data_IF_582277716793
#
_entry.id   IF_582277716793
#
_cell.length_a   1.000
_cell.length_b   1.000
_cell.length_c   1.000
_cell.angle_alpha   90.00
_cell.angle_beta   90.00
_cell.angle_gamma   90.00
#
_symmetry.space_group_name_H-M   'P 1'
#
loop_
_entity.id
_entity.type
_entity.pdbx_description
1 polymer ?
#
# COMPACT_ATOMS: atom_id res chain seq x y z
N UNK A 1 24.54 -23.55 -24.51
CA UNK A 1 23.61 -24.54 -23.38
C UNK A 1 23.08 -23.69 -22.45
N UNK A 2 22.81 -22.41 -22.35
CA UNK A 2 22.30 -21.18 -21.61
C UNK A 2 21.38 -20.56 -21.70
N UNK A 3 20.29 -21.19 -22.47
CA UNK A 3 19.15 -20.41 -22.84
C UNK A 3 17.70 -21.29 -23.08
N UNK A 4 17.62 -22.66 -22.27
CA UNK A 4 16.87 -23.68 -22.16
C UNK A 4 15.99 -23.70 -21.18
N UNK A 5 16.38 -22.78 -20.04
CA UNK A 5 15.29 -23.16 -18.81
C UNK A 5 14.27 -21.80 -18.36
N UNK A 6 14.52 -20.69 -19.20
CA UNK A 6 13.82 -19.87 -18.58
C UNK A 6 11.77 -19.73 -18.61
N UNK A 7 11.54 -20.96 -19.21
CA UNK A 7 10.02 -21.29 -19.29
C UNK A 7 10.11 -22.42 -18.52
N UNK A 8 10.31 -23.22 -17.65
CA UNK A 8 9.63 -24.34 -17.46
C UNK A 8 8.02 -24.05 -16.14
N UNK A 9 6.94 -24.17 -16.56
CA UNK A 9 5.88 -23.50 -15.87
C UNK A 9 5.46 -24.31 -14.74
N UNK A 10 6.45 -24.93 -14.45
CA UNK A 10 6.34 -25.74 -13.02
C UNK A 10 6.68 -25.21 -11.82
N UNK A 11 8.09 -24.19 -11.96
CA UNK A 11 8.67 -23.64 -11.26
C UNK A 11 8.28 -22.18 -11.52
N UNK A 12 7.75 -21.99 -10.09
CA UNK A 12 7.46 -20.66 -9.79
C UNK A 12 8.36 -19.48 -9.98
N UNK A 13 8.91 -18.72 -11.47
CA UNK A 13 10.44 -17.75 -11.33
C UNK A 13 10.07 -16.65 -10.25
N UNK A 14 11.00 -16.90 -9.32
CA UNK A 14 11.47 -16.40 -8.33
C UNK A 14 12.13 -14.88 -8.91
N UNK A 15 12.75 -14.77 -9.89
CA UNK A 15 13.36 -13.56 -10.36
C UNK A 15 12.14 -12.88 -10.81
N UNK A 16 11.66 -13.11 -11.62
CA UNK A 16 9.97 -12.75 -12.38
C UNK A 16 8.97 -12.32 -10.86
N UNK A 17 8.85 -12.83 -9.71
CA UNK A 17 8.09 -12.84 -8.90
C UNK A 17 8.81 -11.45 -8.07
N UNK A 18 10.25 -11.55 -8.05
CA UNK A 18 11.11 -10.30 -7.28
C UNK A 18 11.15 -8.90 -8.20
N UNK A 19 11.02 -9.38 -9.59
CA UNK A 19 10.60 -7.92 -10.58
C UNK A 19 9.28 -7.33 -10.05
N UNK A 20 8.26 -8.32 -10.25
CA UNK A 20 6.75 -7.81 -10.28
C UNK A 20 6.95 -7.11 -8.97
N UNK A 21 7.26 -7.69 -7.52
CA UNK A 21 7.33 -6.84 -6.42
C UNK A 21 7.48 -5.44 -6.07
N UNK A 22 8.97 -5.88 -6.71
CA UNK A 22 9.76 -4.52 -7.12
C UNK A 22 9.10 -3.02 -8.15
N UNK A 23 8.89 -3.79 -9.07
CA UNK A 23 7.85 -2.87 -9.78
C UNK A 23 7.01 -1.79 -9.25
N UNK A 24 5.86 -3.10 -8.67
CA UNK A 24 4.58 -2.50 -7.92
C UNK A 24 4.88 -1.35 -6.92
N UNK A 25 6.02 -1.96 -5.95
CA UNK A 25 6.65 -0.99 -4.80
C UNK A 25 7.29 0.17 -5.19
N UNK A 26 7.96 0.61 -6.06
CA UNK A 26 8.22 1.49 -6.68
C UNK A 26 7.67 2.40 -7.44
N UNK A 27 6.44 1.90 -8.25
CA UNK A 27 5.50 2.61 -8.69
C UNK A 27 4.39 3.10 -7.52
N UNK A 28 4.13 2.47 -6.85
CA UNK A 28 3.51 2.85 -5.65
C UNK A 28 3.88 4.18 -4.65
N UNK A 29 5.43 4.25 -4.23
CA UNK A 29 6.56 4.73 -3.54
C UNK A 29 6.48 6.13 -4.85
N UNK A 30 6.60 6.21 -5.73
CA UNK A 30 6.64 7.02 -6.62
C UNK A 30 5.20 7.61 -6.60
N UNK A 31 4.09 7.32 -6.64
CA UNK A 31 3.05 8.08 -6.48
C UNK A 31 2.55 9.07 -5.54
N UNK A 32 3.11 7.96 -3.82
CA UNK A 32 2.64 8.51 -3.02
C UNK A 32 3.98 9.91 -2.85
N UNK A 33 5.16 9.76 -3.52
CA UNK A 33 5.58 10.77 -3.43
C UNK A 33 5.18 11.83 -4.18
N UNK A 34 4.79 12.31 -5.08
CA UNK A 34 4.41 12.92 -6.22
C UNK A 34 2.89 13.16 -5.43
N UNK A 35 2.23 12.65 -4.98
CA UNK A 35 0.99 12.65 -4.26
C UNK A 35 0.75 13.75 -3.45
N UNK A 36 2.60 13.72 -2.50
CA UNK A 36 2.24 14.42 -1.56
C UNK A 36 3.37 15.54 -1.74
N UNK A 37 4.18 15.40 -2.53
CA UNK A 37 5.18 16.63 -2.93
C UNK A 37 3.70 18.11 -3.49
N UNK A 38 2.95 17.26 -4.12
CA UNK A 38 1.98 18.05 -5.33
C UNK A 38 0.89 19.55 -4.52
N UNK A 39 0.90 18.51 -2.54
CA UNK A 39 -0.02 19.53 -1.78
C UNK A 39 1.04 19.94 -0.94
N UNK A 40 2.23 20.39 -1.23
CA UNK A 40 2.62 21.09 -0.45
C UNK A 40 1.81 22.09 -0.10
N UNK A 41 1.49 22.45 1.41
CA UNK A 41 0.14 23.39 2.27
C UNK A 41 1.60 24.05 3.40
N UNK A 42 1.84 25.01 3.13
CA UNK A 42 2.98 26.11 3.94
C UNK A 42 1.75 26.80 5.19
N UNK A 43 1.54 25.80 6.31
CA UNK A 43 0.73 26.23 7.25
C UNK A 43 1.62 26.34 8.85
N UNK A 44 2.85 27.34 9.14
CA UNK A 44 3.27 27.45 10.24
C UNK A 44 2.71 29.02 10.53
N UNK A 45 1.21 28.95 10.71
CA UNK A 45 1.07 30.33 12.05
C UNK A 45 1.11 29.53 13.16
N UNK A 46 1.61 30.57 13.92
CA UNK A 46 1.58 30.33 15.34
C UNK A 46 -0.01 30.09 16.30
N UNK A 47 -0.09 28.89 16.17
CA UNK A 47 -1.49 28.77 16.97
C UNK A 47 -1.47 28.58 18.33
N UNK A 48 -2.29 28.52 19.37
CA UNK A 48 -2.79 28.30 20.54
C UNK A 48 -2.56 26.98 20.73
N UNK A 49 -2.19 26.33 22.14
CA UNK A 49 -1.70 25.27 22.55
C UNK A 49 -2.82 24.24 22.16
N UNK A 50 -4.34 24.69 22.52
CA UNK A 50 -5.17 23.76 21.97
C UNK A 50 -5.47 23.42 21.01
N UNK A 51 -5.30 24.51 19.81
CA UNK A 51 -5.58 24.54 18.39
C UNK A 51 -4.37 23.01 17.98
N UNK A 52 -3.13 23.30 18.63
CA UNK A 52 -1.92 22.39 18.21
C UNK A 52 -2.46 21.15 18.43
N UNK A 53 -2.97 20.64 19.90
CA UNK A 53 -3.39 19.28 20.14
C UNK A 53 -4.75 18.47 19.13
N UNK A 54 -5.62 19.59 18.53
CA UNK A 54 -6.27 19.08 17.86
C UNK A 54 -5.60 18.60 16.48
N UNK A 55 -4.88 19.60 15.86
CA UNK A 55 -4.11 19.78 14.50
C UNK A 55 -2.79 18.36 15.05
N UNK A 56 -2.58 18.34 16.19
CA UNK A 56 -1.83 16.64 15.84
C UNK A 56 -2.63 15.80 15.78
N UNK A 57 -3.94 15.56 16.39
CA UNK A 57 -4.25 14.37 16.24
C UNK A 57 -5.10 14.01 14.79
N UNK A 58 -5.54 15.46 14.31
CA UNK A 58 -5.76 15.10 12.59
C UNK A 58 -4.53 14.70 12.07
N UNK A 59 -3.15 14.97 12.25
CA UNK A 59 -2.48 14.93 11.40
C UNK A 59 -1.88 13.37 11.97
N UNK A 60 -2.17 12.73 12.82
CA UNK A 60 -1.95 11.51 13.49
C UNK A 60 -3.06 10.40 12.98
N UNK A 61 -3.60 10.84 12.77
CA UNK A 61 -5.18 9.99 12.05
C UNK A 61 -4.85 9.76 10.63
N UNK A 62 -4.53 10.79 9.88
CA UNK A 62 -3.95 11.26 8.55
C UNK A 62 -3.22 10.66 8.35
N UNK A 63 -1.70 10.43 9.21
CA UNK A 63 -0.57 9.92 9.22
C UNK A 63 -0.92 8.51 8.98
N UNK A 64 -2.16 7.87 9.90
CA UNK A 64 -2.08 6.38 10.38
C UNK A 64 -3.12 5.93 9.00
N UNK A 65 -3.59 6.73 8.95
CA UNK A 65 -4.62 6.11 7.26
C UNK A 65 -3.28 6.05 6.22
N UNK A 66 -2.63 7.06 5.69
CA UNK A 66 -2.04 7.15 4.78
C UNK A 66 -0.87 5.95 4.61
N UNK A 67 -0.02 5.81 5.79
CA UNK A 67 0.54 4.98 6.29
C UNK A 67 0.25 3.29 6.21
N UNK A 68 -1.29 3.27 7.01
CA UNK A 68 -1.92 2.11 6.24
C UNK A 68 -1.76 1.33 4.77
N UNK A 69 -2.31 2.92 4.22
CA UNK A 69 -2.16 2.52 2.88
C UNK A 69 -0.93 2.37 2.02
N UNK A 70 0.10 3.09 2.51
CA UNK A 70 1.08 2.62 2.13
C UNK A 70 2.24 0.90 2.52
N UNK A 71 2.24 0.89 3.80
CA UNK A 71 2.65 -0.24 4.25
C UNK A 71 1.92 -1.11 3.86
N UNK A 72 0.77 -1.21 3.83
CA UNK A 72 -0.47 -2.89 4.01
C UNK A 72 -0.08 -2.61 2.15
N UNK A 73 0.25 -1.88 1.32
CA UNK A 73 0.34 -2.02 -0.12
C UNK A 73 1.48 -3.03 -0.71
N UNK A 74 2.69 -2.40 0.44
CA UNK A 74 3.60 -2.86 0.39
C UNK A 74 3.99 -4.35 0.83
N UNK A 75 3.18 -4.78 2.33
CA UNK A 75 2.55 -6.09 2.73
C UNK A 75 2.17 -7.07 2.01
N UNK A 76 1.02 -6.51 1.06
CA UNK A 76 0.50 -7.06 0.36
C UNK A 76 1.13 -7.84 -0.86
N UNK A 77 2.25 -6.90 -1.48
CA UNK A 77 2.81 -7.64 -2.32
C UNK A 77 3.84 -8.06 -1.98
N UNK A 78 4.45 -8.07 -0.96
CA UNK A 78 5.20 -8.99 -0.61
C UNK A 78 4.68 -10.69 0.21
N UNK A 79 3.05 -10.86 0.29
CA UNK A 79 2.58 -11.78 0.29
C UNK A 79 2.18 -12.59 -0.76
N UNK A 80 1.60 -11.56 -2.05
CA UNK A 80 1.45 -11.98 -3.49
C UNK A 80 2.26 -12.62 -3.98
N UNK A 81 3.60 -12.07 -3.73
CA UNK A 81 5.24 -12.53 -4.58
C UNK A 81 5.32 -13.87 -3.91
N UNK A 82 4.70 -14.24 -2.97
CA UNK A 82 5.79 -15.40 -2.11
C UNK A 82 6.69 -15.07 -1.06
N UNK A 83 6.75 -13.79 -0.98
CA UNK A 83 8.00 -13.40 0.55
C UNK A 83 8.96 -13.88 -0.56
N UNK A 84 9.13 -12.99 -1.37
CA UNK A 84 10.56 -12.99 -2.63
C UNK A 84 12.51 -12.70 -1.88
N UNK A 85 12.20 -12.82 -0.28
CA UNK A 85 13.12 -11.98 0.65
C UNK A 85 13.30 -12.83 1.72
N UNK A 86 13.24 -14.11 2.03
CA UNK A 86 13.04 -14.77 3.12
C UNK A 86 13.93 -14.24 4.30
N UNK A 87 15.25 -13.81 3.67
CA UNK A 87 16.06 -13.10 5.00
C UNK A 87 15.61 -12.15 5.64
N UNK A 88 14.46 -11.45 5.14
CA UNK A 88 14.07 -10.07 5.57
C UNK A 88 12.61 -10.25 6.60
N UNK A 89 11.67 -11.36 5.86
CA UNK A 89 10.05 -11.57 6.13
C UNK A 89 9.98 -12.88 5.34
N UNK A 90 9.61 -13.92 6.14
CA UNK A 90 9.49 -15.03 5.54
C UNK A 90 8.31 -15.42 5.85
N UNK A 91 7.65 -16.25 5.17
CA UNK A 91 6.27 -16.88 5.51
C UNK A 91 6.14 -17.45 6.93
N UNK A 92 5.46 -17.79 7.45
CA UNK A 92 5.15 -17.98 8.82
C UNK A 92 5.01 -19.65 8.50
N UNK A 93 5.24 -20.78 9.41
CA UNK A 93 5.20 -22.17 9.24
C UNK A 93 4.32 -22.83 10.27
N UNK A 94 3.35 -21.92 10.90
CA UNK A 94 2.40 -22.89 11.73
C UNK A 94 0.62 -22.25 10.80
N UNK A 95 -0.14 -23.24 10.70
CA UNK A 95 -0.75 -23.24 10.07
C UNK A 95 -2.17 -22.46 10.73
N UNK A 96 -1.95 -22.23 12.00
CA UNK A 96 -2.96 -21.31 12.62
C UNK A 96 -2.24 -20.04 12.54
N UNK A 97 -1.25 -19.61 12.45
CA UNK A 97 -0.70 -18.09 11.74
C UNK A 97 -1.00 -17.72 10.30
N UNK A 98 -0.62 -18.86 9.70
CA UNK A 98 -0.93 -19.11 8.31
C UNK A 98 -2.39 -18.49 7.93
N UNK A 99 -3.41 -19.44 8.30
CA UNK A 99 -5.08 -18.75 8.15
C UNK A 99 -5.19 -17.20 8.35
N UNK A 100 -4.77 -17.00 9.85
CA UNK A 100 -4.76 -15.52 10.65
C UNK A 100 -4.06 -14.68 9.18
N UNK A 101 -3.26 -14.83 8.60
CA UNK A 101 -2.61 -13.97 7.98
C UNK A 101 -3.48 -13.52 6.45
N UNK A 102 -4.02 -15.15 6.01
CA UNK A 102 -4.82 -14.67 4.63
C UNK A 102 -5.88 -13.85 5.29
N UNK A 103 -6.72 -13.84 6.57
CA UNK A 103 -7.81 -13.51 6.62
C UNK A 103 -7.49 -11.67 6.77
N UNK A 104 -6.29 -11.38 7.14
CA UNK A 104 -5.62 -10.28 7.15
C UNK A 104 -5.18 -9.57 5.92
N UNK A 105 -4.57 -10.10 5.17
CA UNK A 105 -4.76 -10.10 3.76
C UNK A 105 -6.05 -9.59 3.04
N UNK A 106 -7.15 -9.70 3.37
CA UNK A 106 -8.52 -9.28 2.36
C UNK A 106 -8.45 -7.86 2.88
N UNK A 107 -7.98 -7.48 4.01
CA UNK A 107 -8.00 -6.25 4.90
C UNK A 107 -7.44 -5.36 3.95
N UNK A 108 -6.56 -5.11 3.13
CA UNK A 108 -4.97 -4.98 2.82
C UNK A 108 -5.63 -3.98 1.43
N UNK A 109 -4.88 -2.54 1.43
CA UNK A 109 -5.52 -1.55 0.74
C UNK A 109 -5.54 -2.23 -0.81
N UNK A 110 -4.42 -3.11 -1.33
CA UNK A 110 -4.61 -3.42 -2.77
C UNK A 110 -6.37 -4.14 -2.70
N UNK A 111 -6.45 -5.06 -1.86
CA UNK A 111 -7.25 -6.26 -2.12
C UNK A 111 -8.85 -5.63 -1.04
N UNK A 112 -8.85 -4.89 -0.42
CA UNK A 112 -9.71 -3.85 -0.08
C UNK A 112 -10.90 -2.99 -1.19
N UNK A 113 -9.46 -2.34 -1.87
CA UNK A 113 -9.67 -1.13 -3.05
C UNK A 113 -10.01 -2.42 -4.27
N UNK A 114 -9.92 -3.10 -4.17
CA UNK A 114 -10.00 -4.07 -5.46
C UNK A 114 -10.66 -3.80 -6.61
N UNK A 115 -11.06 -4.16 -7.39
CA UNK A 115 -12.13 -4.27 -8.25
C UNK A 115 -13.61 -4.86 -7.96
N UNK A 116 -14.50 -3.76 -8.18
CA UNK A 116 -15.11 -2.49 -8.65
C UNK A 116 -15.17 -1.84 -7.51
N UNK A 117 -14.58 -2.20 -6.64
CA UNK A 117 -14.49 -0.86 -5.06
C UNK A 117 -14.15 -0.14 -5.15
N UNK A 118 -12.50 0.07 -6.12
CA UNK A 118 -11.84 1.28 -6.50
C UNK A 118 -12.34 2.50 -7.27
N UNK A 119 -13.59 1.98 -8.08
CA UNK A 119 -13.97 2.72 -9.32
C UNK A 119 -15.60 3.82 -8.09
N UNK A 120 -15.97 2.95 -7.42
CA UNK A 120 -16.85 3.89 -6.37
C UNK A 120 -16.13 4.75 -5.63
N UNK A 121 -15.18 4.12 -5.05
CA UNK A 121 -14.36 5.28 -4.19
C UNK A 121 -13.95 6.48 -5.04
N UNK A 122 -13.53 6.42 -6.13
CA UNK A 122 -12.94 6.93 -6.66
C UNK A 122 -14.03 8.24 -7.61
N UNK A 123 -15.11 7.71 -7.63
CA UNK A 123 -16.36 8.31 -8.11
C UNK A 123 -16.80 9.29 -6.95
N UNK A 124 -17.22 8.69 -5.45
CA UNK A 124 -17.51 9.04 -4.41
C UNK A 124 -16.32 10.10 -3.86
N UNK A 125 -14.86 9.99 -4.27
CA UNK A 125 -13.91 11.56 -4.05
C UNK A 125 -14.03 12.52 -4.81
N UNK A 126 -14.33 12.57 -6.14
CA UNK A 126 -14.59 13.36 -7.03
C UNK A 126 -15.73 14.19 -6.94
N UNK A 127 -17.08 13.64 -6.62
CA UNK A 127 -18.40 13.74 -5.95
C UNK A 127 -17.99 15.06 -5.04
N UNK A 128 -17.23 14.57 -3.83
CA UNK A 128 -17.26 15.28 -3.21
C UNK A 128 -16.34 16.46 -3.33
N UNK A 129 -15.34 16.48 -3.93
CA UNK A 129 -14.43 17.73 -4.46
C UNK A 129 -15.18 18.52 -5.14
N UNK A 130 -16.53 18.13 -6.06
CA UNK A 130 -16.85 19.05 -7.01
C UNK A 130 -17.88 19.68 -5.98
N UNK A 131 -18.66 19.17 -4.73
CA UNK A 131 -19.50 19.57 -3.56
C UNK A 131 -18.59 20.31 -2.69
N UNK A 132 -17.58 20.36 -2.34
CA UNK A 132 -17.10 21.03 -1.36
C UNK A 132 -16.37 22.58 -2.54
N UNK A 133 -16.03 22.15 -3.29
CA UNK A 133 -15.35 23.11 -4.00
C UNK A 133 -16.02 24.22 -5.16
N UNK A 134 -17.44 23.73 -5.82
CA UNK A 134 -18.25 24.52 -6.29
C UNK A 134 -19.50 24.83 -5.91
#
# INVERSE_FOLDING_TARGET
PLVKDLASPAVPNIDIARSLFWIRVIVVIALVYFGYQTVALPRLASKAARERLQDALFGAVLGGVNGYLIAGTVLYYNHVAGYPFPNIISPATDIAIIETINRMMAYMPPRFLGEPGIYFAVILILIFIIVVYI
#
